data_IF_926116156161
#
_entry.id   IF_926116156161
#
_cell.length_a   1.000
_cell.length_b   1.000
_cell.length_c   1.000
_cell.angle_alpha   90.00
_cell.angle_beta   90.00
_cell.angle_gamma   90.00
#
_symmetry.space_group_name_H-M   'P 1'
#
loop_
_entity.id
_entity.type
_entity.pdbx_description
1 polymer ?
#
# COMPACT_ATOMS: atom_id res chain seq x y z
N UNK A 1 6.89 42.84 -32.55
CA UNK A 1 7.86 43.52 -32.21
C UNK A 1 7.57 44.66 -31.32
N UNK A 2 8.26 45.23 -30.79
CA UNK A 2 9.87 44.87 -29.75
C UNK A 2 9.23 43.98 -28.75
N UNK A 3 10.08 43.20 -28.45
CA UNK A 3 11.97 43.09 -27.71
C UNK A 3 11.70 42.84 -26.29
N UNK A 4 12.41 42.01 -26.54
CA UNK A 4 13.21 41.51 -25.20
C UNK A 4 13.57 42.22 -24.44
N UNK A 5 13.63 41.46 -22.67
CA UNK A 5 14.88 41.55 -21.98
C UNK A 5 15.26 40.49 -21.21
N UNK A 6 15.99 39.75 -21.37
CA UNK A 6 16.77 38.76 -20.51
C UNK A 6 17.07 39.01 -19.14
N UNK A 7 16.85 38.18 -18.05
CA UNK A 7 17.87 38.70 -16.92
C UNK A 7 18.15 37.04 -16.91
N UNK A 8 19.34 36.56 -16.72
CA UNK A 8 20.04 35.44 -15.90
C UNK A 8 20.41 35.76 -14.60
N UNK A 9 19.86 35.20 -13.86
CA UNK A 9 20.54 35.20 -12.08
C UNK A 9 21.68 34.28 -11.95
N UNK A 10 22.74 34.90 -11.99
CA UNK A 10 24.27 34.37 -11.67
C UNK A 10 24.18 33.46 -10.47
N UNK A 11 24.81 32.33 -10.58
CA UNK A 11 24.90 31.03 -9.73
C UNK A 11 26.51 32.21 -9.19
N UNK A 12 26.08 31.79 -7.94
CA UNK A 12 27.40 31.86 -6.77
C UNK A 12 27.28 31.85 -5.76
N UNK A 13 28.08 30.51 -5.48
CA UNK A 13 29.83 30.52 -4.77
C UNK A 13 30.00 29.43 -4.32
N UNK A 14 31.13 28.68 -5.06
CA UNK A 14 31.66 27.59 -4.20
C UNK A 14 32.20 28.17 -2.61
N UNK A 15 32.70 27.56 -1.84
CA UNK A 15 33.51 27.75 -0.59
C UNK A 15 33.74 25.90 -0.35
N UNK A 16 35.30 25.76 -0.86
CA UNK A 16 36.20 24.30 -0.91
C UNK A 16 36.76 24.55 0.43
N UNK A 17 36.33 23.43 0.99
CA UNK A 17 36.83 23.19 2.41
C UNK A 17 37.48 22.32 2.36
N UNK A 18 38.90 22.92 2.71
CA UNK A 18 40.58 22.63 2.74
C UNK A 18 40.69 20.89 3.65
N UNK A 19 41.06 20.11 2.51
CA UNK A 19 41.36 18.57 3.00
C UNK A 19 42.57 18.40 3.31
N UNK A 20 43.18 18.38 4.96
CA UNK A 20 44.31 17.89 5.13
C UNK A 20 44.39 17.00 4.50
N UNK A 21 45.99 16.60 3.98
CA UNK A 21 46.57 15.34 3.82
C UNK A 21 47.67 14.51 4.63
N UNK A 22 47.10 13.89 5.05
CA UNK A 22 47.92 12.92 6.20
C UNK A 22 48.81 11.77 5.48
N UNK A 23 49.70 11.63 5.39
CA UNK A 23 50.41 10.59 4.83
C UNK A 23 50.80 9.37 5.42
N UNK A 24 50.97 7.99 4.81
CA UNK A 24 51.55 6.74 5.30
C UNK A 24 50.08 5.66 5.45
N UNK A 25 50.19 4.51 4.66
CA UNK A 25 51.06 3.90 4.48
C UNK A 25 50.22 2.47 3.05
N UNK A 26 51.18 1.84 2.02
CA UNK A 26 50.38 0.97 1.37
C UNK A 26 50.51 -0.14 2.16
N UNK A 27 49.49 -1.33 2.08
CA UNK A 27 49.61 -2.48 2.01
C UNK A 27 48.10 -2.86 1.44
N UNK A 28 48.03 -4.20 0.81
CA UNK A 28 47.75 -4.85 0.08
C UNK A 28 45.79 -4.90 -0.16
N UNK A 29 45.87 -4.50 -1.52
CA UNK A 29 44.27 -4.35 -2.38
C UNK A 29 43.63 -5.69 -2.51
N UNK A 30 43.09 -6.16 -1.40
CA UNK A 30 42.40 -7.45 -1.57
C UNK A 30 40.70 -7.10 -2.30
N UNK A 31 40.67 -7.66 -3.44
CA UNK A 31 39.53 -7.31 -3.80
C UNK A 31 38.27 -8.04 -3.22
N UNK A 32 37.61 -7.40 -2.55
CA UNK A 32 36.44 -8.03 -1.30
C UNK A 32 35.16 -8.37 -2.22
N UNK A 33 35.19 -9.21 -3.84
CA UNK A 33 33.96 -9.03 -4.36
C UNK A 33 32.88 -9.12 -3.41
N UNK A 34 32.13 -8.35 -3.85
CA UNK A 34 30.78 -7.83 -2.96
C UNK A 34 29.68 -9.19 -3.73
N UNK A 35 29.53 -10.30 -3.29
CA UNK A 35 28.80 -10.97 -3.74
C UNK A 35 27.11 -10.14 -2.96
N UNK A 36 26.55 -9.45 -3.50
CA UNK A 36 25.14 -8.55 -3.20
C UNK A 36 24.25 -9.86 -3.30
N UNK A 37 23.31 -10.72 -2.09
CA UNK A 37 22.51 -11.44 -2.84
C UNK A 37 21.48 -10.95 -3.38
N UNK A 38 21.24 -11.81 -4.38
CA UNK A 38 19.93 -10.92 -4.94
C UNK A 38 18.99 -11.77 -4.62
N UNK A 39 18.30 -10.99 -4.04
CA UNK A 39 16.98 -11.48 -3.11
C UNK A 39 16.52 -11.88 -4.80
N UNK A 40 16.34 -13.22 -4.93
CA UNK A 40 14.99 -13.17 -6.21
C UNK A 40 13.38 -13.60 -5.13
N UNK A 41 12.95 -12.56 -5.00
CA UNK A 41 11.36 -12.13 -4.87
C UNK A 41 10.90 -13.22 -5.66
N UNK A 42 10.59 -15.03 -5.14
CA UNK A 42 9.55 -15.71 -5.75
C UNK A 42 8.20 -14.90 -6.21
N UNK A 43 7.86 -15.03 -7.38
CA UNK A 43 6.39 -14.56 -7.94
C UNK A 43 5.55 -15.23 -6.72
N UNK A 44 4.57 -13.99 -6.23
CA UNK A 44 3.27 -14.72 -5.62
C UNK A 44 2.37 -16.38 -6.07
N UNK A 45 2.23 -17.01 -5.19
CA UNK A 45 1.72 -18.43 -5.32
C UNK A 45 0.25 -17.95 -5.55
N UNK A 46 -0.38 -18.69 -6.51
CA UNK A 46 -1.85 -18.96 -6.42
C UNK A 46 -2.83 -18.69 -5.00
N UNK A 47 -2.73 -19.44 -3.84
CA UNK A 47 -2.66 -19.17 -2.87
C UNK A 47 -2.54 -17.83 -2.07
N UNK A 48 -1.23 -17.11 -2.49
CA UNK A 48 -1.04 -15.69 -1.78
C UNK A 48 -2.07 -14.40 -2.60
N UNK A 49 -1.96 -14.94 -3.86
CA UNK A 49 -3.24 -13.96 -5.46
C UNK A 49 -4.64 -13.96 -4.55
N UNK A 50 -5.01 -15.05 -4.29
CA UNK A 50 -6.04 -15.35 -3.97
C UNK A 50 -6.92 -14.36 -2.54
N UNK A 51 -5.31 -15.07 -1.65
CA UNK A 51 -5.75 -14.51 -0.77
C UNK A 51 -5.49 -13.09 -0.26
N UNK A 52 -4.74 -12.49 -1.39
CA UNK A 52 -4.21 -10.89 -0.99
C UNK A 52 -5.31 -10.35 -2.10
N UNK A 53 -6.50 -10.97 -3.09
CA UNK A 53 -7.39 -10.16 -3.51
C UNK A 53 -8.81 -10.14 -2.24
N UNK A 54 -9.07 -11.12 -1.42
CA UNK A 54 -9.99 -11.64 -0.65
C UNK A 54 -9.41 -10.24 0.04
N UNK A 55 -8.40 -10.28 0.62
CA UNK A 55 -7.82 -9.15 1.61
C UNK A 55 -8.75 -7.44 0.70
N UNK A 56 -8.02 -7.14 -0.38
CA UNK A 56 -8.29 -6.00 -0.88
C UNK A 56 -10.13 -6.05 -0.68
N UNK A 57 -10.67 -7.27 -1.07
CA UNK A 57 -12.08 -7.15 -1.16
C UNK A 57 -12.80 -6.22 0.42
N UNK A 58 -11.77 -6.78 1.38
CA UNK A 58 -12.49 -6.38 2.73
C UNK A 58 -11.46 -4.91 2.90
N UNK A 59 -10.50 -4.26 2.20
CA UNK A 59 -10.05 -2.74 2.76
C UNK A 59 -11.36 -2.13 1.53
N UNK A 60 -11.58 -2.42 0.39
CA UNK A 60 -12.62 -1.63 -0.77
C UNK A 60 -14.05 -1.67 0.91
N UNK A 61 -14.24 -2.74 0.85
CA UNK A 61 -15.29 -2.51 2.29
C UNK A 61 -15.23 -1.67 3.10
N UNK A 62 -14.26 -1.32 3.91
CA UNK A 62 -13.91 -0.44 4.73
C UNK A 62 -13.51 0.83 4.66
N UNK A 63 -13.17 0.73 3.34
CA UNK A 63 -13.23 2.57 2.64
C UNK A 63 -14.42 2.77 2.36
N UNK A 64 -15.34 2.21 1.66
CA UNK A 64 -16.71 2.53 1.13
C UNK A 64 -17.29 2.98 2.45
N UNK A 65 -16.96 1.91 3.92
CA UNK A 65 -17.82 2.16 4.78
C UNK A 65 -17.39 3.41 5.94
N UNK A 66 -16.22 3.76 5.75
CA UNK A 66 -15.57 4.72 6.34
C UNK A 66 -16.20 5.87 5.22
N UNK A 67 -16.20 5.62 4.27
CA UNK A 67 -16.80 7.29 3.24
C UNK A 67 -18.09 7.81 3.40
N UNK A 68 -18.77 6.73 3.28
CA UNK A 68 -20.12 7.00 3.89
C UNK A 68 -20.82 7.31 5.19
N UNK A 69 -19.65 7.51 6.14
CA UNK A 69 -19.72 7.61 7.54
C UNK A 69 -19.36 8.94 8.07
N UNK A 70 -18.52 9.14 6.98
CA UNK A 70 -17.81 10.76 7.44
C UNK A 70 -18.89 11.35 5.97
N UNK A 71 -19.56 11.21 5.05
CA UNK A 71 -20.61 12.02 4.29
C UNK A 71 -21.68 12.03 5.33
N UNK A 72 -22.04 11.19 6.10
CA UNK A 72 -23.72 11.44 7.27
C UNK A 72 -23.23 12.57 8.21
N UNK A 73 -21.58 13.02 8.39
CA UNK A 73 -21.51 14.35 9.05
C UNK A 73 -21.94 14.14 10.41
N UNK A 74 -22.01 13.05 10.97
CA UNK A 74 -22.59 12.85 12.70
C UNK A 74 -21.31 12.89 13.61
N UNK A 75 -21.35 13.30 14.62
CA UNK A 75 -20.31 13.26 15.65
C UNK A 75 -19.81 11.98 15.77
N UNK A 76 -20.80 11.69 16.41
CA UNK A 76 -20.99 10.15 17.31
C UNK A 76 -20.41 9.07 16.27
N UNK A 77 -20.04 8.92 15.01
CA UNK A 77 -20.03 8.17 14.25
C UNK A 77 -18.57 8.10 13.68
N UNK A 78 -17.29 9.62 13.84
CA UNK A 78 -16.54 9.88 13.70
C UNK A 78 -15.45 8.78 14.08
N UNK A 79 -15.33 8.17 14.95
CA UNK A 79 -14.51 7.23 15.92
C UNK A 79 -14.70 5.88 14.62
N UNK A 80 -16.03 6.01 14.48
CA UNK A 80 -16.08 4.47 13.66
C UNK A 80 -15.25 4.66 12.39
N UNK A 81 -15.76 5.59 12.18
CA UNK A 81 -15.30 6.41 10.62
C UNK A 81 -13.61 6.12 10.48
N UNK A 82 -13.22 6.50 11.31
CA UNK A 82 -11.89 6.41 11.49
C UNK A 82 -11.13 5.11 11.65
N UNK A 83 -11.65 4.48 12.43
CA UNK A 83 -11.58 2.98 12.60
C UNK A 83 -11.46 1.94 11.37
N UNK A 84 -12.42 2.07 10.62
CA UNK A 84 -12.62 1.54 9.38
C UNK A 84 -11.19 2.05 7.99
N UNK A 85 -11.72 3.28 8.22
CA UNK A 85 -10.52 3.80 7.70
C UNK A 85 -8.83 3.26 7.71
N UNK A 86 -8.24 3.05 9.34
CA UNK A 86 -7.59 2.49 9.79
C UNK A 86 -7.29 0.80 8.87
N UNK A 87 -8.85 0.04 9.43
CA UNK A 87 -8.66 -1.06 9.32
C UNK A 87 -8.59 -1.54 7.58
N UNK A 88 -9.10 -0.45 6.67
CA UNK A 88 -8.80 -0.12 5.02
C UNK A 88 -7.17 -0.34 4.97
N UNK A 89 -6.26 0.75 5.75
CA UNK A 89 -4.88 0.46 5.37
C UNK A 89 -4.37 -0.51 5.76
N UNK A 90 -4.73 -0.96 6.87
CA UNK A 90 -4.11 -2.33 7.59
C UNK A 90 -4.47 -3.96 6.22
N UNK A 91 -5.75 -3.18 5.83
CA UNK A 91 -6.01 -4.78 4.63
C UNK A 91 -4.77 -4.51 3.29
N UNK A 92 -5.02 -3.18 2.84
CA UNK A 92 -4.00 -2.70 2.13
C UNK A 92 -2.54 -2.82 2.14
N UNK A 93 -1.79 -2.89 3.59
CA UNK A 93 -0.65 -3.54 4.09
C UNK A 93 -0.56 -4.66 4.03
N UNK A 94 -1.66 -5.78 4.79
CA UNK A 94 -1.43 -7.25 4.40
C UNK A 94 -1.64 -7.69 2.74
N UNK A 95 -2.17 -7.30 1.93
CA UNK A 95 -2.07 -7.57 0.39
C UNK A 95 -0.96 -7.37 -0.08
N UNK A 96 -0.13 -6.03 0.10
CA UNK A 96 0.77 -5.14 -0.48
C UNK A 96 2.44 -6.33 0.08
N UNK A 97 2.03 -7.36 0.77
CA UNK A 97 3.19 -8.26 1.12
C UNK A 97 3.12 -9.44 -0.18
N UNK A 98 2.31 -9.52 -0.63
CA UNK A 98 1.74 -10.66 -1.28
C UNK A 98 2.12 -10.25 -2.97
N UNK A 99 1.55 -9.06 -3.00
CA UNK A 99 1.54 -8.23 -4.45
C UNK A 99 2.20 -7.04 -4.97
N UNK A 100 2.39 -6.55 -5.97
CA UNK A 100 3.01 -5.40 -5.80
C UNK A 100 2.33 -4.12 -5.75
N UNK A 101 2.55 -3.02 -5.48
CA UNK A 101 1.57 -1.95 -4.80
C UNK A 101 0.88 -1.16 -5.74
N UNK A 102 1.17 -1.42 -7.00
CA UNK A 102 0.68 -1.30 -8.63
C UNK A 102 -0.70 -2.04 -8.17
N UNK A 103 -0.67 -2.87 -8.71
CA UNK A 103 -1.56 -4.68 -8.68
C UNK A 103 -2.20 -4.16 -7.78
N UNK A 104 -1.60 -3.92 -6.42
CA UNK A 104 -2.85 -3.81 -5.21
C UNK A 104 -4.05 -2.99 -5.60
N UNK A 105 -3.31 -1.93 -5.51
CA UNK A 105 -4.10 -0.45 -6.08
C UNK A 105 -5.12 -0.33 -7.28
N UNK A 106 -4.35 -1.40 -8.89
CA UNK A 106 -5.12 -1.88 -9.52
C UNK A 106 -6.87 -2.76 -9.08
N UNK A 107 -6.35 -3.78 -8.43
CA UNK A 107 -7.73 -4.28 -7.82
C UNK A 107 -8.47 -4.20 -7.03
N UNK A 108 -7.74 -2.81 -6.36
CA UNK A 108 -8.31 -2.36 -5.11
C UNK A 108 -9.63 -1.07 -5.74
N UNK A 109 -9.51 -0.61 -7.15
CA UNK A 109 -10.06 0.37 -7.63
C UNK A 109 -11.17 -0.20 -8.22
N UNK A 110 -10.35 -1.72 -9.06
CA UNK A 110 -12.09 -2.52 -9.52
C UNK A 110 -12.58 -3.15 -8.73
N UNK A 111 -12.58 -3.56 -7.64
CA UNK A 111 -13.37 -4.05 -6.17
C UNK A 111 -13.88 -2.92 -5.64
N UNK A 112 -13.36 -1.51 -6.03
CA UNK A 112 -14.38 -0.92 -5.56
C UNK A 112 -15.53 -0.13 -6.11
N UNK A 113 -15.35 -0.42 -7.03
CA UNK A 113 -16.07 0.31 -8.37
C UNK A 113 -17.30 -1.06 -8.42
N UNK A 114 -17.08 -2.76 -8.47
CA UNK A 114 -18.32 -3.54 -8.26
C UNK A 114 -18.64 -3.28 -6.75
N UNK A 115 -18.27 -3.15 -5.98
CA UNK A 115 -18.46 -3.48 -4.58
C UNK A 115 -20.12 -1.88 -4.49
N UNK A 116 -19.41 -0.65 -5.27
CA UNK A 116 -20.46 0.62 -4.94
C UNK A 116 -21.54 0.44 -6.01
N UNK A 117 -21.20 -0.37 -7.70
CA UNK A 117 -22.24 -0.59 -8.17
C UNK A 117 -23.37 -1.68 -7.99
N UNK A 118 -22.80 -2.11 -6.93
CA UNK A 118 -23.83 -3.52 -5.75
C UNK A 118 -24.35 -2.52 -5.30
N UNK A 119 -24.36 -1.49 -4.55
CA UNK A 119 -25.63 -0.82 -3.51
C UNK A 119 -26.48 -0.05 -4.42
N UNK A 120 -27.71 -0.12 -3.76
CA UNK A 120 -29.25 0.48 -4.39
C UNK A 120 -28.76 1.91 -3.87
N UNK A 121 -27.73 2.84 -3.26
CA UNK A 121 -27.33 3.89 -2.70
C UNK A 121 -26.25 4.00 -2.56
N UNK A 122 -25.46 5.24 -2.23
CA UNK A 122 -24.26 5.74 -1.57
C UNK A 122 -23.95 5.18 -0.46
N UNK A 123 -24.96 5.22 0.57
CA UNK A 123 -25.52 5.68 2.04
C UNK A 123 -26.03 4.05 2.34
N UNK A 124 -26.85 2.97 1.63
CA UNK A 124 -27.06 1.95 1.51
C UNK A 124 -26.26 0.84 2.42
N UNK A 125 -25.32 0.90 3.14
CA UNK A 125 -23.87 0.27 3.63
C UNK A 125 -24.75 -1.39 3.93
N UNK A 126 -26.28 -1.28 3.75
CA UNK A 126 -26.53 -2.99 4.71
C UNK A 126 -26.45 -3.98 3.83
N UNK A 127 -26.19 -3.74 2.60
CA UNK A 127 -25.58 -5.23 1.46
C UNK A 127 -23.80 -5.37 1.73
N UNK A 128 -23.52 -4.43 2.01
CA UNK A 128 -21.99 -4.68 1.97
C UNK A 128 -21.54 -5.53 3.45
N UNK A 129 -22.15 -4.66 4.64
CA UNK A 129 -22.28 -5.40 5.74
C UNK A 129 -22.43 -6.42 6.12
N UNK A 130 -23.50 -6.71 5.55
CA UNK A 130 -23.94 -8.10 5.72
C UNK A 130 -23.19 -9.34 5.19
N UNK A 131 -21.96 -8.87 3.95
CA UNK A 131 -21.26 -9.64 3.26
C UNK A 131 -20.01 -9.76 3.98
N UNK A 132 -19.70 -8.56 4.39
CA UNK A 132 -17.99 -8.88 4.57
C UNK A 132 -17.91 -8.03 6.03
N UNK A 133 -18.71 -7.45 6.88
CA UNK A 133 -18.87 -7.46 8.38
C UNK A 133 -17.69 -8.46 9.04
N UNK A 134 -18.21 -9.43 9.18
CA UNK A 134 -17.37 -10.72 10.37
C UNK A 134 -16.69 -11.26 9.42
N UNK A 135 -16.99 -11.66 8.07
CA UNK A 135 -15.56 -11.87 7.55
C UNK A 135 -14.29 -11.18 7.45
N UNK A 136 -14.63 -10.19 7.17
CA UNK A 136 -13.14 -8.86 7.16
C UNK A 136 -12.78 -8.63 8.51
N UNK A 137 -13.44 -9.01 9.63
CA UNK A 137 -13.30 -8.49 11.40
C UNK A 137 -12.19 -9.94 11.18
N UNK A 138 -12.81 -11.41 11.08
CA UNK A 138 -12.11 -12.05 11.40
C UNK A 138 -10.80 -12.67 11.08
N UNK A 139 -10.91 -12.13 9.41
CA UNK A 139 -9.59 -12.15 8.02
C UNK A 139 -8.51 -11.51 8.77
N UNK A 140 -8.59 -10.10 9.17
CA UNK A 140 -7.72 -8.96 10.08
C UNK A 140 -7.13 -9.26 11.12
N UNK A 141 -7.82 -9.89 12.01
CA UNK A 141 -7.19 -10.89 13.08
C UNK A 141 -6.51 -11.70 13.36
N UNK A 142 -6.77 -12.76 12.16
CA UNK A 142 -5.79 -14.16 12.00
C UNK A 142 -5.76 -14.08 10.81
N UNK A 143 -5.08 -13.23 9.94
CA UNK A 143 -4.88 -13.20 7.99
C UNK A 143 -3.82 -14.61 7.93
N UNK A 144 -2.83 -15.12 8.94
CA UNK A 144 -2.27 -16.25 8.49
C UNK A 144 -3.10 -17.27 8.59
N UNK A 145 -3.51 -17.58 9.10
CA UNK A 145 -4.74 -18.56 8.87
C UNK A 145 -5.58 -18.75 7.78
N UNK A 146 -6.08 -17.35 7.29
CA UNK A 146 -6.77 -17.40 6.06
C UNK A 146 -5.89 -17.81 4.92
N UNK A 147 -4.49 -17.59 4.91
CA UNK A 147 -3.72 -17.55 3.57
C UNK A 147 -3.57 -19.30 4.26
N UNK A 148 -3.22 -19.70 4.86
CA UNK A 148 -3.09 -21.17 5.36
C UNK A 148 -4.05 -22.03 4.72
N UNK A 149 -5.23 -21.71 4.84
CA UNK A 149 -6.72 -22.44 4.34
C UNK A 149 -6.56 -22.22 2.71
N UNK A 150 -6.15 -21.24 2.12
CA UNK A 150 -5.82 -21.51 0.64
C UNK A 150 -4.97 -21.77 0.22
N UNK A 151 -3.77 -22.30 1.05
CA UNK A 151 -2.61 -22.85 0.71
C UNK A 151 -3.06 -24.26 0.36
N UNK A 152 -3.66 -24.73 1.64
CA UNK A 152 -4.64 -26.15 1.39
C UNK A 152 -5.51 -26.10 0.54
N UNK A 153 -6.27 -25.31 0.07
CA UNK A 153 -7.37 -25.45 -1.14
C UNK A 153 -6.49 -25.88 -2.64
N UNK A 154 -5.80 -24.75 -3.04
CA UNK A 154 -5.32 -24.61 -3.67
C UNK A 154 -4.23 -25.77 -4.27
N UNK A 155 -4.07 -26.55 -3.42
CA UNK A 155 -2.91 -27.62 -3.01
C UNK A 155 -3.29 -28.65 -4.56
#
# INVERSE_FOLDING_TARGET
MPSSTTRLVSIKNRRISQIKHSLIKPSLILPLLCLVPLSASAAPSEAEIIFSNEVIECASYYQISSDAIAAMNAPQMQTVGERLKSSSVKAISIAEKYQAKEDVADVLSNVQQKQLASLPDSKSLGGLMGKYKDSCKKLLAEPQKRLDYWIMATM
#
